data_IF_225021190980
#
_entry.id   IF_225021190980
#
_cell.length_a   1.000
_cell.length_b   1.000
_cell.length_c   1.000
_cell.angle_alpha   90.00
_cell.angle_beta   90.00
_cell.angle_gamma   90.00
#
_symmetry.space_group_name_H-M   'P 1'
#
loop_
_entity.id
_entity.type
_entity.pdbx_description
1 polymer ?
#
# COMPACT_ATOMS: atom_id res chain seq x y z
N UNK A 1 41.68 0.47 33.65
CA UNK A 1 41.13 1.45 33.05
C UNK A 1 40.94 0.76 31.69
N UNK A 2 39.65 1.11 31.01
CA UNK A 2 38.59 1.85 30.90
C UNK A 2 37.14 1.15 30.48
N UNK A 3 36.36 1.93 31.09
CA UNK A 3 34.34 1.98 30.14
C UNK A 3 34.76 0.34 29.18
N UNK A 4 33.02 -0.70 29.26
CA UNK A 4 32.33 -1.17 28.68
C UNK A 4 31.60 -0.19 27.77
N UNK A 5 31.62 -0.22 26.40
CA UNK A 5 30.58 0.27 26.07
C UNK A 5 29.15 -0.38 25.81
N UNK A 6 28.46 0.43 26.89
CA UNK A 6 26.77 0.51 26.48
C UNK A 6 26.38 0.76 25.62
N UNK A 7 26.34 0.38 24.38
CA UNK A 7 25.28 0.89 23.24
C UNK A 7 24.22 0.97 23.54
N UNK A 8 23.00 1.94 24.32
CA UNK A 8 21.94 1.77 24.24
C UNK A 8 21.69 1.22 22.55
N UNK A 9 20.84 0.83 22.66
CA UNK A 9 19.70 1.14 21.59
C UNK A 9 19.38 2.56 22.14
N UNK A 10 18.92 2.90 20.86
CA UNK A 10 17.93 4.69 21.02
C UNK A 10 16.63 3.63 20.44
N UNK A 11 15.98 3.89 21.21
CA UNK A 11 14.07 3.25 21.53
C UNK A 11 13.85 4.68 20.45
N UNK A 12 13.96 4.16 19.30
CA UNK A 12 13.70 5.26 17.92
C UNK A 12 11.86 4.93 18.49
N UNK A 13 11.41 5.63 19.65
CA UNK A 13 10.26 6.06 19.78
C UNK A 13 9.47 7.32 18.96
N UNK A 14 9.52 7.43 17.98
CA UNK A 14 9.12 8.85 17.29
C UNK A 14 8.17 8.34 16.14
N UNK A 15 6.91 9.24 15.63
CA UNK A 15 6.47 8.83 14.62
C UNK A 15 5.82 7.25 14.43
N UNK A 16 4.74 7.02 15.21
CA UNK A 16 3.63 6.41 14.64
C UNK A 16 2.64 7.21 14.15
N UNK A 17 1.87 7.24 13.16
CA UNK A 17 0.92 8.03 12.82
C UNK A 17 1.25 8.93 12.16
N UNK A 18 2.06 9.12 10.35
CA UNK A 18 2.14 9.80 8.98
C UNK A 18 1.73 8.75 8.35
N UNK A 19 -0.11 8.28 8.19
CA UNK A 19 0.00 7.64 6.60
C UNK A 19 -0.04 8.50 5.96
N UNK A 20 0.62 8.73 4.71
CA UNK A 20 1.33 9.05 3.48
C UNK A 20 -0.27 9.05 2.79
N UNK A 21 -1.14 10.15 2.38
CA UNK A 21 -2.41 10.03 1.38
C UNK A 21 -1.84 9.92 0.19
N UNK A 22 -2.25 9.34 -0.53
CA UNK A 22 -1.42 8.66 -2.02
C UNK A 22 -2.32 8.46 -3.11
N UNK A 23 -2.01 9.29 -3.73
CA UNK A 23 -3.04 8.58 -5.36
C UNK A 23 -2.62 7.70 -5.96
N UNK A 24 -2.92 6.39 -6.36
CA UNK A 24 -2.51 5.58 -7.09
C UNK A 24 -3.78 5.54 -8.43
N UNK A 25 -3.00 5.80 -9.39
CA UNK A 25 -3.46 5.62 -11.33
C UNK A 25 -3.75 3.96 -11.60
N UNK A 26 -4.82 3.61 -11.09
CA UNK A 26 -5.21 2.41 -11.53
C UNK A 26 -5.57 2.19 -12.89
N UNK A 27 -5.98 3.39 -13.98
CA UNK A 27 -6.36 3.24 -15.17
C UNK A 27 -5.13 2.74 -15.75
N UNK A 28 -3.98 3.16 -16.05
CA UNK A 28 -3.10 2.77 -16.80
C UNK A 28 -3.00 1.29 -16.50
N UNK A 29 -2.90 0.94 -15.38
CA UNK A 29 -2.36 -0.45 -14.71
C UNK A 29 -3.90 -1.52 -15.60
N UNK A 30 -5.05 -1.12 -15.75
CA UNK A 30 -6.03 -1.73 -16.13
C UNK A 30 -6.10 -1.74 -17.92
N UNK A 31 -5.24 -0.79 -18.74
CA UNK A 31 -5.03 -0.73 -20.13
C UNK A 31 -4.66 -2.39 -20.20
N UNK A 32 -5.48 -2.87 -21.50
CA UNK A 32 -5.14 -4.14 -21.88
C UNK A 32 -5.46 -5.43 -21.42
N UNK A 33 -5.71 -4.96 -20.15
CA UNK A 33 -6.38 -6.39 -18.97
C UNK A 33 -7.50 -6.97 -19.65
N UNK A 34 -7.97 -8.19 -19.50
CA UNK A 34 -9.36 -8.55 -20.05
C UNK A 34 -10.18 -8.31 -18.38
N UNK A 35 -11.51 -8.07 -19.22
CA UNK A 35 -12.43 -7.33 -17.91
C UNK A 35 -12.69 -8.38 -16.92
N UNK A 36 -12.42 -9.82 -16.82
CA UNK A 36 -12.26 -10.61 -15.66
C UNK A 36 -11.20 -10.25 -14.75
N UNK A 37 -10.33 -9.88 -15.22
CA UNK A 37 -9.13 -10.00 -13.85
C UNK A 37 -8.79 -8.36 -13.85
N UNK A 38 -9.52 -7.44 -14.34
CA UNK A 38 -9.74 -5.89 -13.88
C UNK A 38 -9.33 -5.94 -12.25
N UNK A 39 -10.28 -5.91 -11.12
CA UNK A 39 -10.28 -6.19 -9.93
C UNK A 39 -9.18 -6.72 -9.54
N UNK A 40 -8.97 -8.09 -9.79
CA UNK A 40 -7.91 -8.14 -8.94
C UNK A 40 -6.59 -7.77 -9.36
N UNK A 41 -5.99 -7.67 -10.47
CA UNK A 41 -5.27 -6.65 -11.20
C UNK A 41 -4.85 -5.20 -10.84
N UNK A 42 -6.40 -4.67 -10.42
CA UNK A 42 -5.98 -3.56 -9.73
C UNK A 42 -5.34 -3.65 -7.94
N UNK A 43 -5.80 -4.67 -7.68
CA UNK A 43 -5.29 -4.75 -5.85
C UNK A 43 -4.04 -5.26 -6.05
N UNK A 44 -3.59 -6.43 -6.82
CA UNK A 44 -2.16 -5.95 -7.52
C UNK A 44 -1.25 -5.46 -7.13
N UNK A 45 -1.72 -4.26 -8.17
CA UNK A 45 -1.08 -3.12 -8.60
C UNK A 45 -0.93 -1.92 -7.28
N UNK A 46 -2.25 -1.83 -6.68
CA UNK A 46 -2.41 -1.44 -5.22
C UNK A 46 -1.03 -1.67 -4.29
N UNK A 47 -1.20 -3.31 -4.37
CA UNK A 47 0.29 -3.81 -3.51
C UNK A 47 1.81 -3.39 -3.80
N UNK A 48 2.19 -3.58 -4.95
CA UNK A 48 3.05 -2.97 -5.72
C UNK A 48 3.42 -1.48 -5.55
N UNK A 49 2.58 -0.82 -5.98
CA UNK A 49 2.53 0.96 -5.29
C UNK A 49 3.18 0.93 -3.73
N UNK A 50 2.46 0.28 -2.81
CA UNK A 50 2.96 0.45 -0.94
C UNK A 50 4.00 -0.84 -1.14
N UNK A 51 4.29 -1.71 -2.06
CA UNK A 51 5.76 -2.12 -1.86
C UNK A 51 6.83 -0.66 -1.97
N UNK A 52 6.40 -0.45 -3.38
CA UNK A 52 7.44 0.25 -4.21
C UNK A 52 8.05 1.82 -3.09
N UNK A 53 6.15 2.14 -2.48
CA UNK A 53 7.08 3.39 -1.66
C UNK A 53 7.25 2.93 -0.28
N UNK A 54 6.88 2.38 -0.18
CA UNK A 54 7.18 2.37 1.71
C UNK A 54 8.24 1.22 1.71
N UNK A 55 8.87 0.47 0.73
CA UNK A 55 10.18 -0.35 0.81
C UNK A 55 10.12 -1.66 1.62
N UNK A 56 8.57 -1.76 2.14
CA UNK A 56 8.30 -3.35 2.27
C UNK A 56 7.79 -4.54 1.76
N UNK A 57 8.60 -5.24 2.24
CA UNK A 57 7.69 -6.71 1.11
C UNK A 57 6.23 -7.08 1.55
N UNK A 58 6.03 -7.20 2.72
CA UNK A 58 4.89 -7.57 3.54
C UNK A 58 3.65 -6.34 3.35
N UNK A 59 2.46 -6.02 2.71
CA UNK A 59 1.88 -5.28 2.53
C UNK A 59 0.26 -5.73 2.95
N UNK A 60 0.01 -5.42 3.84
CA UNK A 60 -1.47 -5.68 4.13
C UNK A 60 -2.84 -4.85 3.37
N UNK A 61 -3.95 -5.66 2.66
CA UNK A 61 -4.97 -4.47 1.83
C UNK A 61 -5.81 -4.67 3.22
N UNK A 62 -6.86 -3.83 3.51
CA UNK A 62 -7.62 -3.52 4.29
C UNK A 62 -8.63 -3.68 3.86
N UNK A 63 -9.62 -4.19 4.22
CA UNK A 63 -11.18 -5.24 3.66
C UNK A 63 -11.90 -4.14 3.53
N UNK A 64 -12.11 -2.73 3.72
CA UNK A 64 -12.90 -1.92 3.35
C UNK A 64 -12.12 -1.25 1.51
N UNK A 65 -11.04 -1.73 1.82
CA UNK A 65 -10.26 -0.85 0.53
C UNK A 65 -10.53 -2.45 -0.37
N UNK A 66 -10.24 -3.31 -0.07
CA UNK A 66 -10.37 -4.25 -1.19
C UNK A 66 -12.48 -4.29 -1.47
N UNK A 67 -13.25 -4.30 -0.68
CA UNK A 67 -14.71 -4.25 -1.12
C UNK A 67 -14.95 -2.52 -2.09
N UNK A 68 -14.75 -1.45 -1.70
CA UNK A 68 -14.38 -0.22 -2.41
C UNK A 68 -13.87 -0.42 -3.94
N UNK A 69 -13.04 -1.18 -4.42
CA UNK A 69 -12.11 -1.27 -5.86
C UNK A 69 -13.19 -2.24 -6.65
N UNK A 70 -13.84 -3.17 -5.96
CA UNK A 70 -14.99 -4.05 -6.30
C UNK A 70 -16.20 -3.72 -6.30
N UNK A 71 -16.64 -2.84 -5.83
CA UNK A 71 -18.28 -1.86 -5.40
C UNK A 71 -18.93 -1.87 -6.73
N UNK A 72 -18.38 -2.07 -7.79
CA UNK A 72 -18.75 -1.34 -9.30
C UNK A 72 -19.22 -2.99 -10.02
N UNK A 73 -18.60 -4.10 -9.15
CA UNK A 73 -18.35 -5.08 -9.71
C UNK A 73 -16.54 -5.39 -10.45
N UNK A 74 -16.13 -6.69 -11.51
CA UNK A 74 -14.81 -6.95 -11.68
C UNK A 74 -14.53 -5.85 -13.03
N UNK A 75 -15.64 -5.49 -13.70
CA UNK A 75 -15.13 -5.14 -14.93
C UNK A 75 -14.85 -3.61 -14.71
N UNK A 76 -15.70 -2.90 -13.56
CA UNK A 76 -15.65 -1.73 -13.44
C UNK A 76 -15.18 -0.78 -12.12
N UNK A 77 -13.61 -1.10 -12.43
CA UNK A 77 -13.02 -0.59 -10.94
C UNK A 77 -12.90 0.85 -11.57
N UNK A 78 -11.92 1.90 -10.32
CA UNK A 78 -12.13 3.29 -10.06
C UNK A 78 -10.96 3.74 -10.69
N UNK A 79 -11.21 4.68 -11.93
CA UNK A 79 -9.63 4.82 -12.85
C UNK A 79 -8.81 5.65 -11.68
N UNK A 80 -8.90 5.97 -10.16
CA UNK A 80 -8.41 6.86 -9.28
C UNK A 80 -8.54 6.05 -8.59
N UNK A 81 -8.07 5.47 -7.13
CA UNK A 81 -8.16 5.42 -5.83
C UNK A 81 -6.68 6.18 -5.08
N UNK A 82 -7.55 7.18 -4.24
CA UNK A 82 -6.93 7.67 -2.79
C UNK A 82 -6.65 6.62 -1.76
N UNK A 83 -5.05 6.29 -1.51
CA UNK A 83 -4.87 5.33 -0.59
C UNK A 83 -4.07 5.53 0.70
N UNK A 84 -4.90 4.97 1.64
CA UNK A 84 -3.85 5.56 2.59
C UNK A 84 -2.59 4.68 3.17
N UNK A 85 -1.39 4.99 2.99
CA UNK A 85 -0.27 3.62 3.09
C UNK A 85 0.38 4.25 4.60
N UNK A 86 0.36 3.11 5.55
CA UNK A 86 1.02 3.40 6.78
C UNK A 86 2.00 2.22 7.03
N UNK A 87 3.03 2.55 7.33
CA UNK A 87 4.08 1.64 8.09
C UNK A 87 3.26 1.18 9.90
N UNK A 88 3.19 -0.07 10.34
CA UNK A 88 3.38 -0.89 11.70
C UNK A 88 4.81 -0.62 12.01
#
# INVERSE_FOLDING_TARGET
MALAKKGGEKVHSAVHEVGIREHTDIYKCMHGVGFKKRAPQALKEIQKFAMKEMGTPDVYIDTRLNKAVCVKGIRNVAYYIHVVVQKM
#
